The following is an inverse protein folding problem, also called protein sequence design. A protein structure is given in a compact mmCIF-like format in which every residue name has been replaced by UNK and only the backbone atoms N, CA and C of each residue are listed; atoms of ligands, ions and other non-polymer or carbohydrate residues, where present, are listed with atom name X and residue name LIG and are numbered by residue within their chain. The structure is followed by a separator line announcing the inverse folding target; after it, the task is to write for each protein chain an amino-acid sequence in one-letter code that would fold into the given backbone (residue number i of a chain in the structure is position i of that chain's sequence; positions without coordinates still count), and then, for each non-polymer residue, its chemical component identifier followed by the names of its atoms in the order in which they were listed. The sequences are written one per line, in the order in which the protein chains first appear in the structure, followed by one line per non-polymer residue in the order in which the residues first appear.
data_IF_212883119324
#
_entry.id   IF_212883119324
#
_cell.length_a   1.000
_cell.length_b   1.000
_cell.length_c   1.000
_cell.angle_alpha   90.00
_cell.angle_beta   90.00
_cell.angle_gamma   90.00
#
_symmetry.space_group_name_H-M   'P 1'
#
loop_
_entity.id
_entity.type
_entity.pdbx_description
1 polymer ?
#
# COMPACT_ATOMS: atom_id res chain seq x y z
N UNK A 1 -6.19 -6.94 6.82
CA UNK A 1 -6.92 -6.29 5.61
C UNK A 1 -5.82 -6.13 4.23
N UNK A 2 -5.65 -6.99 3.67
CA UNK A 2 -5.12 -6.53 2.22
C UNK A 2 -6.04 -7.44 0.77
N UNK A 3 -6.62 -6.55 0.99
CA UNK A 3 -8.27 -6.73 -0.72
C UNK A 3 -6.98 -6.45 -1.47
N UNK A 4 -6.52 -7.37 -2.47
CA UNK A 4 -6.32 -7.64 -3.38
C UNK A 4 -6.67 -8.81 -4.23
N UNK A 5 -6.38 -9.92 -2.96
CA UNK A 5 -7.05 -11.44 -4.09
C UNK A 5 -8.65 -11.21 -4.18
N UNK A 6 -8.86 -10.88 -5.21
CA UNK A 6 -10.43 -10.83 -5.29
C UNK A 6 -10.91 -9.84 -6.65
N UNK A 7 -10.10 -8.93 -6.68
CA UNK A 7 -10.73 -7.83 -7.01
C UNK A 7 -10.09 -8.05 -8.78
N UNK A 8 -9.10 -9.04 -8.81
CA UNK A 8 -8.85 -8.74 -10.49
C UNK A 8 -9.61 -9.85 -11.26
N UNK A 9 -11.13 -9.84 -11.19
CA UNK A 9 -12.58 -10.08 -11.81
C UNK A 9 -13.35 -8.91 -12.68
N UNK A 10 -13.65 -9.59 -13.50
CA UNK A 10 -14.09 -8.61 -14.85
C UNK A 10 -15.59 -7.48 -14.73
N UNK A 11 -15.80 -8.21 -13.41
CA UNK A 11 -17.20 -7.30 -12.87
C UNK A 11 -16.52 -6.27 -12.01
N UNK A 12 -15.55 -6.65 -11.22
CA UNK A 12 -15.06 -5.22 -10.22
C UNK A 12 -14.45 -4.72 -11.49
N UNK A 13 -13.53 -4.70 -12.44
CA UNK A 13 -13.11 -3.77 -13.40
C UNK A 13 -13.92 -2.52 -14.20
N UNK A 14 -15.16 -3.56 -14.75
CA UNK A 14 -16.35 -3.12 -15.19
C UNK A 14 -17.12 -1.90 -14.59
N UNK A 15 -17.15 -2.43 -13.26
CA UNK A 15 -18.14 -1.36 -12.20
C UNK A 15 -17.05 0.02 -11.87
N UNK A 16 -15.95 -0.64 -11.77
CA UNK A 16 -14.52 1.03 -11.71
C UNK A 16 -14.93 1.77 -12.93
N UNK A 17 -14.72 1.06 -14.10
CA UNK A 17 -15.40 2.02 -15.34
C UNK A 17 -16.20 2.58 -15.36
N UNK A 18 -17.48 1.93 -15.23
CA UNK A 18 -18.54 2.47 -15.59
C UNK A 18 -18.87 3.74 -14.29
N UNK A 19 -18.50 4.32 -13.31
CA UNK A 19 -17.72 5.14 -12.43
C UNK A 19 -16.88 6.10 -13.20
N UNK A 20 -16.80 6.11 -14.18
CA UNK A 20 -15.31 7.28 -15.05
C UNK A 20 -14.13 6.87 -14.41
N UNK A 21 -13.85 6.04 -13.47
CA UNK A 21 -12.43 5.77 -13.30
C UNK A 21 -11.42 4.42 -13.69
N UNK A 22 -10.10 4.50 -13.42
CA UNK A 22 -9.27 3.69 -14.18
C UNK A 22 -8.89 2.71 -12.57
N UNK A 23 -8.94 1.23 -13.02
CA UNK A 23 -9.15 0.27 -12.22
C UNK A 23 -7.15 -0.03 -12.07
N UNK A 24 -6.66 0.36 -11.10
CA UNK A 24 -5.42 -0.04 -10.48
C UNK A 24 -4.49 -1.14 -9.67
N UNK A 25 -6.04 -2.88 -10.50
CA UNK A 25 -5.63 -3.60 -9.75
C UNK A 25 -4.55 -4.08 -10.18
N UNK A 26 -3.36 -5.49 -9.27
CA UNK A 26 -2.58 -5.80 -9.69
C UNK A 26 -2.65 -7.06 -10.76
N UNK A 27 -2.45 -7.18 -11.56
CA UNK A 27 -2.20 -8.00 -12.36
C UNK A 27 -1.61 -9.39 -12.46
N UNK A 28 -2.14 -10.37 -12.26
CA UNK A 28 -1.75 -11.97 -12.72
C UNK A 28 -0.59 -12.17 -13.15
N UNK A 29 -0.07 -13.31 -13.14
CA UNK A 29 1.33 -13.58 -14.53
C UNK A 29 0.07 -14.54 -15.03
N UNK A 30 -0.69 -15.24 -14.86
CA UNK A 30 -1.92 -16.27 -15.83
C UNK A 30 -3.39 -15.40 -15.56
N UNK A 31 -3.67 -14.86 -16.73
CA UNK A 31 -4.86 -15.39 -16.60
C UNK A 31 -5.83 -13.67 -15.75
N UNK A 32 -5.09 -12.65 -16.36
CA UNK A 32 -5.49 -11.15 -15.94
C UNK A 32 -6.41 -10.77 -16.87
N UNK A 33 -7.48 -10.22 -16.21
CA UNK A 33 -8.39 -9.49 -17.08
C UNK A 33 -8.13 -7.96 -16.94
N UNK A 34 -6.64 -7.58 -16.56
CA UNK A 34 -6.73 -6.20 -17.07
C UNK A 34 -6.73 -5.78 -18.50
N UNK A 35 -7.52 -4.90 -19.20
CA UNK A 35 -6.91 -4.38 -20.39
C UNK A 35 -5.64 -3.87 -20.50
N UNK A 36 -4.59 -4.49 -22.02
CA UNK A 36 -3.67 -3.85 -22.39
C UNK A 36 -3.05 -2.46 -22.43
N UNK A 37 -4.28 -1.50 -22.89
CA UNK A 37 -3.71 -0.19 -22.65
C UNK A 37 -3.82 0.11 -21.41
N UNK A 38 -4.35 -0.31 -19.98
CA UNK A 38 -3.98 0.27 -19.20
C UNK A 38 -2.50 -0.72 -18.39
N UNK A 39 -2.33 -1.83 -19.15
CA UNK A 39 -1.16 -2.71 -18.58
C UNK A 39 0.20 -1.57 -18.60
N UNK A 40 0.22 -1.24 -20.09
CA UNK A 40 1.01 -0.92 -20.94
C UNK A 40 1.38 0.46 -20.48
N UNK A 41 0.70 1.84 -19.38
CA UNK A 41 0.21 2.60 -19.46
C UNK A 41 1.41 2.97 -17.97
N UNK A 42 1.91 4.33 -18.14
CA UNK A 42 3.49 4.71 -17.21
C UNK A 42 2.34 4.85 -16.05
N UNK A 43 1.02 5.32 -16.17
CA UNK A 43 0.18 5.56 -14.51
C UNK A 43 -0.06 4.24 -13.85
N UNK A 44 0.02 3.14 -14.68
CA UNK A 44 -0.45 1.52 -13.82
C UNK A 44 0.83 1.40 -13.27
N UNK A 45 1.90 1.75 -13.94
CA UNK A 45 3.46 1.06 -13.43
C UNK A 45 3.63 1.90 -11.62
N UNK A 46 3.11 3.14 -11.81
CA UNK A 46 3.82 4.34 -10.72
C UNK A 46 2.76 4.04 -9.40
N UNK A 47 1.65 3.94 -10.18
CA UNK A 47 0.47 3.34 -9.14
C UNK A 47 0.50 1.93 -8.37
N UNK A 48 1.18 1.13 -8.80
CA UNK A 48 1.81 -0.19 -8.16
C UNK A 48 2.95 0.20 -7.73
N UNK A 49 3.97 1.04 -7.97
CA UNK A 49 5.25 1.33 -7.25
C UNK A 49 4.53 1.97 -5.80
N UNK A 50 3.59 3.51 -6.36
CA UNK A 50 3.14 3.60 -4.97
C UNK A 50 2.44 3.08 -3.92
N UNK A 51 1.38 2.28 -4.21
CA UNK A 51 0.72 1.37 -3.46
C UNK A 51 1.60 -0.33 -2.82
N UNK A 52 2.68 -0.29 -3.51
CA UNK A 52 3.68 -1.07 -2.71
C UNK A 52 4.45 -0.53 -1.51
N UNK A 53 4.92 0.96 -1.75
CA UNK A 53 5.74 1.80 -0.64
C UNK A 53 4.41 1.70 0.63
N UNK A 54 2.86 1.96 0.04
CA UNK A 54 2.29 2.85 1.22
C UNK A 54 1.55 1.08 1.71
N UNK A 55 1.89 -0.23 1.33
CA UNK A 55 1.76 -1.30 1.85
C UNK A 55 3.01 -1.64 2.65
N UNK A 56 4.00 -1.34 2.70
CA UNK A 56 5.34 -1.72 3.33
C UNK A 56 5.02 -1.00 4.37
N UNK A 57 4.93 0.66 3.97
CA UNK A 57 4.66 1.54 6.09
C UNK A 57 3.35 0.87 6.64
N UNK A 58 2.47 0.13 6.02
CA UNK A 58 1.36 -0.36 6.48
C UNK A 58 1.76 -1.34 7.59
N UNK A 59 2.54 -2.25 6.55
CA UNK A 59 2.71 -3.44 6.81
C UNK A 59 4.06 -2.92 8.38
N UNK A 60 4.93 -2.17 8.32
CA UNK A 60 6.30 -2.28 8.91
C UNK A 60 4.72 -1.52 10.41
N UNK A 61 3.85 -0.32 10.66
CA UNK A 61 3.33 0.31 11.68
C UNK A 61 2.50 -0.99 11.96
N UNK A 62 1.94 -2.22 11.64
CA UNK A 62 1.49 -3.45 12.09
C UNK A 62 2.60 -4.01 13.34
N UNK A 63 3.60 -4.49 12.67
CA UNK A 63 4.57 -5.51 12.90
C UNK A 63 5.64 -4.53 14.00
N UNK A 64 6.36 -3.73 13.41
CA UNK A 64 7.24 -2.76 14.61
C UNK A 64 6.78 -2.19 15.18
N UNK A 65 5.71 -1.05 14.85
CA UNK A 65 4.89 0.11 15.12
C UNK A 65 3.82 -0.64 16.15
N UNK A 66 4.00 -1.83 15.92
CA UNK A 66 2.71 -2.67 17.30
C UNK A 66 1.14 -2.04 16.80
N UNK A 67 1.45 -1.20 15.98
CA UNK A 67 -0.21 -0.90 15.71
C UNK A 67 -1.50 -2.02 15.51
N UNK A 68 -1.05 -3.72 15.20
CA UNK A 68 -1.55 -4.82 15.21
C UNK A 68 -2.34 -4.99 16.05
N UNK A 69 -2.08 -4.78 17.55
CA UNK A 69 -2.72 -4.62 18.84
C UNK A 69 -2.64 -3.62 19.50
N UNK A 70 -3.68 -2.41 19.51
CA UNK A 70 -2.87 -1.12 20.12
C UNK A 70 -4.29 -1.22 21.32
N UNK A 71 -3.25 -0.78 22.10
CA UNK A 71 -3.56 -1.02 23.83
C UNK A 71 -4.84 0.71 24.27
N UNK A 72 -4.60 0.96 22.93
CA UNK A 72 -5.66 2.61 23.40
C UNK A 72 -6.41 2.56 23.31
N UNK A 73 -7.75 2.90 23.75
CA UNK A 73 -9.13 3.36 23.41
C UNK A 73 -9.04 4.94 23.05
N UNK A 74 -9.82 5.52 22.14
CA UNK A 74 -10.15 6.42 21.90
C UNK A 74 -9.35 6.79 20.19
N UNK A 75 -10.47 7.81 19.87
CA UNK A 75 -9.83 8.07 18.52
C UNK A 75 -8.51 9.35 18.91
N UNK A 76 -8.74 10.58 19.69
CA UNK A 76 -7.41 11.35 19.77
C UNK A 76 -6.13 10.29 20.08
N UNK A 77 -6.80 9.53 21.07
CA UNK A 77 -5.09 8.43 21.27
C UNK A 77 -4.73 7.84 20.33
N UNK A 78 -5.53 7.22 19.49
CA UNK A 78 -4.84 6.16 17.84
C UNK A 78 -4.54 7.15 17.49
N UNK A 79 -5.10 7.97 17.24
CA UNK A 79 -4.73 9.18 15.85
C UNK A 79 -3.24 9.93 16.22
N UNK A 80 -2.77 10.10 17.71
CA UNK A 80 -1.40 10.42 17.98
C UNK A 80 -0.71 8.97 18.26
N UNK A 81 -0.80 8.35 18.53
CA UNK A 81 -0.15 6.91 18.31
C UNK A 81 -0.03 6.71 16.73
N UNK A 82 -0.60 7.13 15.88
CA UNK A 82 -0.46 6.91 14.23
C UNK A 82 0.76 7.67 14.07
N UNK A 83 0.23 9.11 14.39
CA UNK A 83 1.49 10.09 13.98
C UNK A 83 2.86 9.61 14.19
N UNK A 84 2.89 9.70 15.38
CA UNK A 84 4.00 9.01 16.24
C UNK A 84 5.10 7.85 15.56
N UNK A 85 4.16 7.04 15.22
CA UNK A 85 4.87 5.56 14.33
C UNK A 85 4.98 6.22 12.93
N UNK A 86 4.22 6.99 11.94
CA UNK A 86 4.60 7.49 10.99
C UNK A 86 5.99 8.28 11.23
N UNK A 87 5.67 9.29 11.69
CA UNK A 87 7.45 9.63 12.04
C UNK A 87 8.39 9.01 12.35
N UNK A 88 8.30 8.22 13.20
CA UNK A 88 9.25 6.86 13.48
C UNK A 88 9.68 6.51 12.23
N UNK A 89 8.85 5.93 11.16
CA UNK A 89 8.72 5.13 9.94
C UNK A 89 9.59 6.25 8.66
N UNK A 90 9.33 7.20 8.80
CA UNK A 90 10.25 8.78 7.87
C UNK A 90 11.89 8.30 8.01
N UNK A 91 11.71 8.74 9.68
CA UNK A 91 13.16 8.88 9.88
C UNK A 91 13.90 7.85 9.50
N UNK A 92 13.62 6.19 10.11
CA UNK A 92 14.22 5.20 9.32
C UNK A 92 14.46 5.25 8.17
N UNK A 93 13.27 5.53 7.63
CA UNK A 93 13.44 5.16 5.78
C UNK A 93 14.22 6.42 5.46
N UNK A 94 14.38 8.00 5.71
CA UNK A 94 15.64 8.63 5.21
C UNK A 94 17.27 8.57 6.21
N UNK A 95 17.33 7.76 6.91
CA UNK A 95 18.43 7.29 7.35
C UNK A 95 18.69 5.94 6.17
N UNK A 96 17.55 5.08 5.79
CA UNK A 96 18.17 4.20 4.92
C UNK A 96 18.27 4.41 3.87
N UNK A 97 17.92 5.55 3.32
CA UNK A 97 18.47 6.38 1.67
C UNK A 97 19.41 7.15 1.70
N UNK A 98 19.52 8.07 2.91
CA UNK A 98 20.87 8.81 3.11
C UNK A 98 22.25 7.69 3.11
N UNK A 99 21.95 6.33 3.61
CA UNK A 99 23.04 5.55 3.81
C UNK A 99 23.60 5.59 5.28
N UNK A 100 22.98 6.16 6.26
CA UNK A 100 23.50 6.25 7.48
C UNK A 100 23.00 5.11 8.27
N UNK A 101 22.38 3.96 7.74
CA UNK A 101 21.80 2.77 8.44
C UNK A 101 21.58 1.73 7.28
N UNK A 102 22.29 0.44 7.44
CA UNK A 102 21.79 -0.60 6.50
C UNK A 102 20.29 -1.22 7.32
N UNK A 103 19.72 -0.97 7.02
CA UNK A 103 18.08 -1.15 7.26
C UNK A 103 17.99 -2.54 6.49
N UNK A 104 17.96 -3.32 6.65
CA UNK A 104 17.54 -5.02 5.93
C UNK A 104 16.14 -5.04 6.39
N UNK A 105 15.21 -4.63 5.01
CA UNK A 105 13.51 -4.92 5.37
C UNK A 105 13.84 -6.16 5.03
N UNK A 106 14.04 -7.63 6.09
CA UNK A 106 13.79 -8.57 6.20
C UNK A 106 12.85 -8.73 5.49
#
# INVERSE_FOLDING_TARGET
MGKDRGYGVDEHIKAVRSLGMISHVAAKRKGSIMPDDIFQSEGYTISLKIRKRIKEVLGWMKTVGRMRKLKLVGRKKISGQFRFVAAIYDLVRIGSLTGGWTASYT
#
